data_IF_191479986138
#
_entry.id   IF_191479986138
#
_cell.length_a   1.000
_cell.length_b   1.000
_cell.length_c   1.000
_cell.angle_alpha   90.00
_cell.angle_beta   90.00
_cell.angle_gamma   90.00
#
_symmetry.space_group_name_H-M   'P 1'
#
loop_
_entity.id
_entity.type
_entity.pdbx_description
1 polymer ?
#
# COMPACT_ATOMS: atom_id res chain seq x y z
N UNK A 1 12.04 4.32 31.09
CA UNK A 1 12.95 5.24 32.38
C UNK A 1 12.72 6.61 31.86
N UNK A 2 12.07 7.30 32.50
CA UNK A 2 11.71 8.73 32.38
C UNK A 2 13.15 9.43 32.59
N UNK A 3 13.77 10.32 31.23
CA UNK A 3 14.98 10.46 31.53
C UNK A 3 14.76 12.24 31.89
N UNK A 4 15.15 12.50 33.15
CA UNK A 4 14.88 13.60 33.63
C UNK A 4 16.04 14.43 33.11
N UNK A 5 15.26 15.71 31.93
CA UNK A 5 15.90 17.01 31.56
C UNK A 5 16.02 17.86 32.38
N UNK A 6 17.29 18.64 32.62
CA UNK A 6 17.55 20.02 33.17
C UNK A 6 16.66 21.03 32.63
N UNK A 7 16.29 22.05 33.22
CA UNK A 7 15.82 23.13 32.37
C UNK A 7 16.69 23.90 31.13
N UNK A 8 18.11 23.62 31.25
CA UNK A 8 19.22 23.95 30.09
C UNK A 8 19.01 23.01 29.16
N UNK A 9 18.56 21.77 29.28
CA UNK A 9 18.15 20.43 28.09
C UNK A 9 17.36 20.69 27.35
N UNK A 10 16.11 21.46 27.98
CA UNK A 10 14.54 21.71 27.07
C UNK A 10 14.98 22.72 26.12
N UNK A 11 15.86 22.50 25.06
CA UNK A 11 16.80 23.29 24.11
C UNK A 11 15.29 23.35 23.07
N UNK A 12 15.72 24.22 21.93
CA UNK A 12 15.28 24.02 20.95
C UNK A 12 16.14 23.71 19.85
N UNK A 13 15.45 22.57 19.32
CA UNK A 13 16.22 21.98 18.36
C UNK A 13 16.58 22.14 17.00
N UNK A 14 17.35 22.69 16.80
CA UNK A 14 17.83 23.67 15.65
C UNK A 14 18.30 22.88 14.10
N UNK A 15 19.33 21.61 14.18
CA UNK A 15 19.62 21.17 14.03
C UNK A 15 20.06 19.40 14.73
N UNK A 16 20.03 18.26 13.88
CA UNK A 16 20.47 16.59 14.42
C UNK A 16 21.73 16.97 15.54
N UNK A 17 22.58 17.74 15.42
CA UNK A 17 24.11 17.75 16.02
C UNK A 17 23.95 17.88 17.60
N UNK A 18 22.86 19.12 17.80
CA UNK A 18 22.48 19.32 19.31
C UNK A 18 21.96 18.02 19.62
N UNK A 19 20.57 17.94 19.10
CA UNK A 19 19.87 16.35 19.83
C UNK A 19 20.81 15.30 19.96
N UNK A 20 21.90 14.66 19.04
CA UNK A 20 22.62 13.87 19.15
C UNK A 20 23.37 14.11 20.54
N UNK A 21 24.35 14.94 20.90
CA UNK A 21 25.15 15.70 21.73
C UNK A 21 24.34 15.02 23.38
N UNK A 22 23.06 15.71 23.40
CA UNK A 22 22.09 15.39 24.14
C UNK A 22 22.14 13.64 24.52
N UNK A 23 21.86 13.04 22.98
CA UNK A 23 21.00 11.44 23.45
C UNK A 23 22.87 10.96 23.44
N UNK A 24 23.47 11.28 23.20
CA UNK A 24 24.83 10.62 23.68
C UNK A 24 25.19 10.98 24.99
N UNK A 25 25.56 12.30 25.20
CA UNK A 25 25.07 12.25 27.07
C UNK A 25 24.23 11.51 28.00
N UNK A 26 23.08 10.87 27.25
CA UNK A 26 22.24 10.55 28.21
C UNK A 26 22.69 9.12 27.97
N UNK A 27 23.20 7.94 26.78
CA UNK A 27 24.05 6.73 26.97
C UNK A 27 24.88 6.51 27.68
N UNK A 28 25.98 7.79 27.86
CA UNK A 28 27.10 7.79 28.52
C UNK A 28 26.98 7.99 29.74
N UNK A 29 25.30 8.09 30.10
CA UNK A 29 25.10 7.63 32.13
C UNK A 29 24.58 6.30 32.08
N UNK A 30 24.75 5.56 31.28
CA UNK A 30 24.95 4.19 31.23
C UNK A 30 26.22 3.51 31.67
N UNK A 31 26.04 2.36 32.37
CA UNK A 31 27.68 1.23 32.67
C UNK A 31 27.93 1.11 31.25
N UNK A 32 29.09 0.52 31.35
CA UNK A 32 29.73 -0.06 29.94
C UNK A 32 28.44 -1.32 29.82
N UNK A 33 28.17 -2.09 30.54
CA UNK A 33 27.22 -3.10 30.37
C UNK A 33 26.15 -2.75 29.88
N UNK A 34 25.78 -1.89 30.29
CA UNK A 34 24.37 -0.85 29.48
C UNK A 34 24.29 -1.11 27.99
N UNK A 35 25.61 0.29 27.60
CA UNK A 35 25.76 0.39 26.51
C UNK A 35 26.22 -0.23 25.05
N UNK A 36 26.56 -1.41 25.57
CA UNK A 36 26.64 -2.72 24.87
C UNK A 36 25.28 -2.85 24.42
N UNK A 37 24.42 -2.65 24.80
CA UNK A 37 22.65 -2.95 24.81
C UNK A 37 22.26 -2.10 23.63
N UNK A 38 20.97 -2.46 23.02
CA UNK A 38 20.34 -1.39 22.02
C UNK A 38 19.50 -0.90 22.46
N UNK A 39 19.34 0.33 22.72
CA UNK A 39 18.14 1.24 23.33
C UNK A 39 17.53 2.18 22.13
N UNK A 40 16.24 2.36 22.59
CA UNK A 40 15.59 3.13 21.24
C UNK A 40 14.53 3.96 21.98
N UNK A 41 14.89 5.32 22.18
CA UNK A 41 14.41 6.33 21.98
C UNK A 41 13.25 6.91 21.55
N UNK A 42 12.47 7.79 21.89
CA UNK A 42 12.17 8.68 21.13
C UNK A 42 12.07 10.09 22.14
N UNK A 43 12.02 11.56 21.06
CA UNK A 43 12.06 12.72 21.51
C UNK A 43 10.76 13.72 21.31
N UNK A 44 9.85 13.83 21.99
CA UNK A 44 8.36 14.65 22.00
C UNK A 44 8.84 15.96 21.76
N UNK A 45 8.43 16.82 20.56
CA UNK A 45 8.76 18.06 20.49
C UNK A 45 7.54 18.57 20.32
N UNK A 46 7.48 19.97 20.56
CA UNK A 46 6.27 21.29 20.56
C UNK A 46 6.70 21.39 18.74
N UNK A 47 5.54 22.15 18.14
CA UNK A 47 5.51 23.08 17.02
C UNK A 47 6.56 24.11 16.71
N UNK A 48 7.67 24.50 17.98
CA UNK A 48 8.53 25.25 17.75
C UNK A 48 10.26 24.56 18.16
N UNK A 49 10.10 23.29 17.61
CA UNK A 49 11.11 22.24 17.83
C UNK A 49 11.57 22.22 19.27
N UNK A 50 11.08 22.63 20.60
CA UNK A 50 11.60 22.31 21.54
C UNK A 50 11.02 21.08 22.30
N UNK A 51 12.23 19.90 22.69
CA UNK A 51 12.36 19.22 23.42
C UNK A 51 10.82 18.91 24.68
N UNK A 52 10.07 18.52 24.51
CA UNK A 52 9.47 18.06 25.55
C UNK A 52 9.42 17.40 26.21
N UNK A 53 10.18 16.47 25.78
CA UNK A 53 10.31 14.66 26.79
C UNK A 53 11.25 13.75 25.63
N UNK A 54 12.29 13.23 26.64
CA UNK A 54 12.71 12.12 25.97
C UNK A 54 12.52 10.89 27.05
N UNK A 55 12.14 9.97 26.32
CA UNK A 55 11.56 8.74 26.52
C UNK A 55 12.19 7.21 25.89
N UNK A 56 12.96 6.72 26.91
CA UNK A 56 13.42 5.46 26.87
C UNK A 56 12.11 4.18 26.07
N UNK A 57 12.07 3.94 25.22
CA UNK A 57 10.75 3.11 24.45
C UNK A 57 11.55 1.83 24.77
N UNK A 58 12.46 0.73 24.33
CA UNK A 58 12.44 -0.15 24.60
C UNK A 58 14.29 0.06 24.87
N UNK A 59 14.69 -1.24 25.35
CA UNK A 59 15.94 -1.43 26.11
C UNK A 59 16.27 -3.13 25.50
N UNK A 60 16.72 -3.35 24.55
CA UNK A 60 17.12 -4.68 23.83
C UNK A 60 18.40 -5.36 24.38
N UNK A 61 18.31 -6.35 23.47
CA UNK A 61 19.94 -6.91 23.44
C UNK A 61 20.64 -6.31 22.62
N UNK A 62 22.23 -7.03 22.43
CA UNK A 62 23.37 -6.23 21.88
C UNK A 62 23.04 -6.16 20.27
N UNK A 63 21.79 -7.31 19.71
CA UNK A 63 21.51 -7.13 17.76
C UNK A 63 20.30 -6.99 17.91
N UNK A 64 19.02 -6.65 18.67
CA UNK A 64 18.19 -5.98 18.17
C UNK A 64 17.64 -5.48 19.50
N UNK A 65 16.47 -4.61 19.30
CA UNK A 65 15.18 -4.04 20.31
C UNK A 65 14.04 -4.04 19.37
N UNK A 66 13.20 -4.39 20.26
CA UNK A 66 11.66 -4.56 20.43
C UNK A 66 10.64 -3.29 19.94
N UNK A 67 10.48 -2.99 18.81
CA UNK A 67 9.52 -1.55 18.88
C UNK A 67 8.67 -1.40 18.25
N UNK A 68 7.28 -1.74 19.43
CA UNK A 68 6.05 -1.20 19.10
C UNK A 68 5.37 0.25 19.22
N UNK A 69 4.29 0.41 17.53
CA UNK A 69 3.77 1.82 17.81
C UNK A 69 3.15 2.42 18.95
N UNK A 70 2.59 1.25 19.89
CA UNK A 70 1.91 1.80 21.22
C UNK A 70 2.38 2.72 22.05
N UNK A 71 3.39 2.08 22.25
CA UNK A 71 4.58 2.54 23.02
C UNK A 71 5.46 3.74 22.74
N UNK A 72 5.55 3.66 21.66
CA UNK A 72 6.39 4.81 20.89
C UNK A 72 5.12 5.97 21.29
N UNK A 73 3.92 5.68 20.84
CA UNK A 73 2.86 7.22 20.10
C UNK A 73 1.89 7.38 21.69
N UNK A 74 2.38 6.42 22.89
CA UNK A 74 1.07 6.79 23.56
C UNK A 74 2.08 7.69 24.83
N UNK A 75 3.25 7.82 24.52
CA UNK A 75 3.66 8.87 25.34
C UNK A 75 3.90 10.73 24.40
N UNK A 76 4.10 9.83 23.13
CA UNK A 76 3.95 11.39 22.33
C UNK A 76 2.42 12.18 22.39
N UNK A 77 1.25 11.13 22.32
CA UNK A 77 0.28 12.04 22.57
C UNK A 77 -0.54 12.24 24.09
N UNK A 78 0.46 11.58 24.81
CA UNK A 78 0.14 12.09 26.57
C UNK A 78 0.64 13.27 26.39
N UNK A 79 2.01 13.50 26.21
CA UNK A 79 2.58 15.20 26.16
C UNK A 79 2.32 16.11 25.22
N UNK A 80 1.57 15.78 24.51
CA UNK A 80 0.59 16.32 23.24
C UNK A 80 1.91 17.07 22.53
N UNK A 81 2.46 16.20 22.33
CA UNK A 81 3.91 16.46 20.99
C UNK A 81 3.09 16.33 19.52
N UNK A 82 3.53 17.55 18.60
CA UNK A 82 3.06 17.87 17.52
C UNK A 82 4.04 16.88 16.63
N UNK A 83 5.40 16.69 17.12
CA UNK A 83 5.98 15.99 16.01
C UNK A 83 7.28 14.76 16.96
N UNK A 84 7.65 13.83 16.41
CA UNK A 84 8.67 12.97 17.15
C UNK A 84 10.01 12.89 16.42
N UNK A 85 10.93 12.69 16.75
CA UNK A 85 11.96 12.01 16.05
C UNK A 85 12.42 10.58 17.16
N UNK A 86 12.99 9.59 16.19
CA UNK A 86 13.31 8.45 16.87
C UNK A 86 15.06 8.49 17.14
N UNK A 87 15.93 7.49 18.05
CA UNK A 87 16.48 7.89 18.35
C UNK A 87 17.20 6.03 18.41
N UNK A 88 17.99 5.78 17.84
CA UNK A 88 18.63 4.47 18.41
C UNK A 88 20.37 4.54 18.84
N UNK A 89 20.43 3.67 18.99
CA UNK A 89 22.41 2.92 19.56
C UNK A 89 22.38 1.83 18.89
N UNK A 90 23.50 1.67 17.97
CA UNK A 90 24.56 0.72 17.17
C UNK A 90 25.36 0.28 18.63
N UNK A 91 25.53 -0.56 19.66
CA UNK A 91 26.75 -1.04 20.78
C UNK A 91 27.79 -1.30 19.47
N UNK A 92 27.75 -1.79 18.71
CA UNK A 92 28.72 -2.30 17.52
C UNK A 92 29.96 -1.10 17.01
N UNK A 93 29.26 0.12 17.31
CA UNK A 93 30.09 1.36 16.66
C UNK A 93 29.67 1.51 14.94
N UNK A 94 29.21 1.25 14.68
CA UNK A 94 29.01 0.97 13.43
C UNK A 94 27.08 1.97 13.33
N UNK A 95 27.12 3.07 12.62
CA UNK A 95 25.83 3.88 11.69
C UNK A 95 25.19 3.54 11.09
N UNK A 96 25.43 2.45 10.08
CA UNK A 96 24.66 1.96 9.22
C UNK A 96 23.78 1.23 9.25
N UNK A 97 22.63 1.84 8.74
CA UNK A 97 21.14 0.85 9.35
C UNK A 97 20.54 -0.01 8.63
N UNK A 98 20.12 -1.10 9.55
CA UNK A 98 19.90 -1.71 9.74
C UNK A 98 17.99 -2.48 8.84
N UNK A 99 18.17 -3.39 8.04
CA UNK A 99 16.76 -3.71 7.48
C UNK A 99 15.68 -3.60 8.88
N UNK A 100 15.76 -3.96 10.11
CA UNK A 100 15.29 -3.99 10.75
C UNK A 100 14.63 -2.04 11.69
N UNK A 101 15.88 -1.52 11.31
CA UNK A 101 15.73 0.11 11.69
C UNK A 101 14.79 0.75 10.39
N UNK A 102 14.99 0.41 8.80
CA UNK A 102 14.06 0.65 8.09
C UNK A 102 13.20 0.14 7.76
N UNK A 103 12.50 -0.87 8.22
CA UNK A 103 11.30 -1.42 8.92
C UNK A 103 10.29 -0.55 9.83
N UNK A 104 11.15 -0.57 11.02
CA UNK A 104 10.65 0.35 12.31
C UNK A 104 10.67 1.97 11.63
N UNK A 105 11.46 2.15 11.05
CA UNK A 105 11.04 3.91 10.57
C UNK A 105 10.15 3.55 9.19
N UNK A 106 9.89 3.15 8.52
CA UNK A 106 8.65 3.08 7.63
C UNK A 106 7.08 2.78 8.58
N UNK A 107 7.26 1.98 9.50
CA UNK A 107 6.23 1.50 10.37
C UNK A 107 5.70 2.91 10.99
N UNK A 108 6.55 3.49 11.89
CA UNK A 108 6.18 4.78 12.69
C UNK A 108 6.08 6.49 11.71
N UNK A 109 6.54 6.16 10.83
CA UNK A 109 6.59 7.26 9.77
C UNK A 109 4.95 7.13 9.45
N UNK A 110 4.42 5.90 8.76
CA UNK A 110 2.90 5.75 8.11
C UNK A 110 1.76 5.92 9.25
N UNK A 111 2.34 5.57 10.38
CA UNK A 111 1.27 5.64 11.38
C UNK A 111 1.52 6.96 12.49
N UNK A 112 2.52 7.74 12.38
CA UNK A 112 2.85 9.45 12.86
C UNK A 112 2.03 10.00 11.83
N UNK A 113 2.11 9.65 10.74
CA UNK A 113 1.22 10.42 9.35
C UNK A 113 -0.19 10.40 9.74
N UNK A 114 -0.63 9.57 9.76
CA UNK A 114 -2.09 9.22 10.09
C UNK A 114 -2.52 9.59 11.21
N UNK A 115 -1.71 9.58 12.69
CA UNK A 115 -2.50 10.24 13.65
C UNK A 115 -1.98 11.89 13.76
N UNK A 116 -1.28 12.00 13.17
CA UNK A 116 -1.16 13.88 12.94
C UNK A 116 -0.32 14.48 13.89
N UNK A 117 1.05 13.23 14.25
CA UNK A 117 2.35 13.31 15.11
C UNK A 117 3.27 12.59 14.10
N UNK A 118 4.07 13.37 13.09
CA UNK A 118 4.95 12.64 12.07
C UNK A 118 6.44 12.57 12.52
N UNK A 119 6.85 11.80 11.82
CA UNK A 119 8.58 11.36 12.28
C UNK A 119 9.44 12.57 11.71
N UNK A 120 9.92 13.12 12.25
CA UNK A 120 10.77 14.21 11.84
C UNK A 120 12.22 13.77 11.51
N UNK A 121 12.80 12.60 11.96
CA UNK A 121 14.06 12.21 11.77
C UNK A 121 13.82 10.52 12.52
N UNK A 122 15.20 10.06 11.84
CA UNK A 122 15.51 8.73 12.99
C UNK A 122 16.87 8.82 13.06
N UNK A 123 17.77 9.45 13.87
CA UNK A 123 18.74 8.99 14.57
C UNK A 123 19.16 7.67 15.20
N UNK A 124 20.60 7.04 14.04
CA UNK A 124 21.13 6.05 14.66
C UNK A 124 22.38 6.51 15.01
N UNK A 125 22.67 6.75 16.67
CA UNK A 125 24.04 6.97 17.62
C UNK A 125 24.87 5.50 17.56
N UNK A 126 25.93 6.32 17.76
CA UNK A 126 26.96 5.31 18.84
C UNK A 126 27.80 6.65 19.75
N UNK A 127 28.94 5.95 20.55
CA UNK A 127 29.41 6.75 21.71
C UNK A 127 30.22 7.96 20.65
N UNK A 128 30.18 7.82 19.70
CA UNK A 128 31.36 8.61 19.09
C UNK A 128 30.96 9.42 17.56
N UNK A 129 29.93 8.64 17.21
CA UNK A 129 29.30 9.49 15.54
C UNK A 129 27.52 8.85 15.58
N UNK A 130 27.07 9.57 14.72
CA UNK A 130 25.74 9.60 14.15
C UNK A 130 25.61 9.34 12.74
N UNK A 131 24.37 9.01 12.74
CA UNK A 131 23.76 8.79 11.31
C UNK A 131 22.44 9.15 11.35
N UNK A 132 22.25 10.69 10.38
CA UNK A 132 20.59 11.16 10.37
C UNK A 132 19.82 10.99 9.66
N UNK A 133 19.13 10.01 9.31
CA UNK A 133 17.84 9.11 8.23
C UNK A 133 17.36 10.23 7.56
N UNK A 134 17.07 11.32 8.18
CA UNK A 134 17.27 12.59 7.01
C UNK A 134 18.07 13.85 6.63
N UNK A 135 19.03 13.60 6.52
CA UNK A 135 20.48 14.24 6.28
C UNK A 135 21.00 13.44 4.73
N UNK A 136 20.82 12.05 5.07
CA UNK A 136 21.05 11.42 4.01
C UNK A 136 20.30 10.51 2.96
N UNK A 137 18.64 11.35 3.35
CA UNK A 137 17.61 11.28 2.49
C UNK A 137 17.29 10.12 2.44
N UNK A 138 17.22 9.02 3.07
CA UNK A 138 16.22 7.88 3.71
C UNK A 138 15.19 8.04 4.23
N UNK A 139 14.39 8.95 4.90
CA UNK A 139 13.42 9.26 4.88
C UNK A 139 12.50 9.37 3.61
N UNK A 140 12.82 10.03 2.38
CA UNK A 140 11.86 10.60 1.60
C UNK A 140 12.41 9.39 0.74
N UNK A 141 13.49 8.11 0.15
CA UNK A 141 13.23 7.46 -0.24
C UNK A 141 12.46 5.90 0.74
N UNK A 142 12.31 6.24 2.50
CA UNK A 142 11.15 5.21 2.27
C UNK A 142 9.99 5.31 2.65
N UNK A 143 9.55 6.94 2.71
CA UNK A 143 8.44 7.22 2.51
C UNK A 143 7.47 7.18 1.01
N UNK A 144 8.38 7.19 0.06
CA UNK A 144 8.42 6.51 -1.66
C UNK A 144 8.04 5.37 -1.83
N UNK A 145 8.51 3.96 -1.03
CA UNK A 145 9.00 2.48 -1.16
C UNK A 145 8.22 2.12 0.18
N UNK A 146 7.54 3.20 0.77
CA UNK A 146 6.40 2.52 2.40
C UNK A 146 5.59 1.64 1.68
N UNK A 147 5.78 0.44 2.92
CA UNK A 147 4.77 -0.83 2.60
C UNK A 147 3.40 -0.58 3.64
N UNK A 148 3.32 0.44 3.84
CA UNK A 148 1.97 0.57 4.57
C UNK A 148 1.41 1.56 4.53
N UNK A 149 0.18 1.32 3.77
CA UNK A 149 -0.65 2.15 3.25
C UNK A 149 -1.96 2.45 4.16
N UNK A 150 -1.82 3.44 4.98
CA UNK A 150 -3.09 3.61 6.11
C UNK A 150 -4.03 4.29 5.95
N UNK A 151 -4.14 4.84 4.22
CA UNK A 151 -5.38 5.57 3.85
C UNK A 151 -6.26 5.11 2.77
N UNK A 152 -5.63 3.64 2.70
CA UNK A 152 -6.59 2.44 2.00
C UNK A 152 -6.84 3.09 0.58
N UNK A 153 -6.23 4.16 -0.04
CA UNK A 153 -6.21 4.24 -1.22
C UNK A 153 -5.47 3.32 -2.34
N UNK A 154 -4.84 2.62 -2.25
CA UNK A 154 -4.57 1.68 -2.70
C UNK A 154 -5.56 0.21 -2.93
N UNK A 155 -6.31 0.24 -2.05
CA UNK A 155 -7.00 -0.47 -2.04
C UNK A 155 -7.99 0.29 -2.73
N UNK A 156 -8.84 0.77 -2.27
CA UNK A 156 -9.64 1.47 -3.46
C UNK A 156 -9.51 1.42 -4.84
N UNK A 157 -8.46 1.86 -4.97
CA UNK A 157 -7.54 1.91 -6.76
C UNK A 157 -8.13 0.60 -7.07
N UNK A 158 -7.86 -0.75 -6.09
CA UNK A 158 -7.56 -1.58 -6.90
C UNK A 158 -8.58 -2.37 -6.77
N UNK A 159 -9.74 -1.67 -6.13
CA UNK A 159 -11.56 -2.55 -5.97
C UNK A 159 -11.99 -1.74 -7.56
N UNK A 160 -12.06 -0.01 -7.47
CA UNK A 160 -12.08 0.43 -8.59
C UNK A 160 -11.75 -0.76 -10.44
N UNK A 161 -10.29 -0.81 -10.37
CA UNK A 161 -9.99 -1.28 -11.30
C UNK A 161 -10.50 -2.76 -11.33
N UNK A 162 -10.64 -3.44 -10.45
CA UNK A 162 -11.35 -4.81 -10.10
C UNK A 162 -12.69 -4.62 -10.62
N UNK A 163 -13.29 -3.63 -10.39
CA UNK A 163 -14.85 -3.28 -10.85
C UNK A 163 -14.88 -2.41 -12.34
N UNK A 164 -14.19 -2.39 -12.71
CA UNK A 164 -13.89 -2.23 -14.18
C UNK A 164 -13.40 -3.35 -15.40
N UNK A 165 -12.66 -4.20 -14.67
CA UNK A 165 -12.73 -5.46 -15.09
C UNK A 165 -13.72 -6.46 -15.74
N UNK A 166 -14.33 -6.81 -14.18
CA UNK A 166 -15.96 -7.18 -14.24
C UNK A 166 -16.79 -6.62 -14.89
N UNK A 167 -17.00 -5.37 -15.20
CA UNK A 167 -17.72 -4.80 -16.14
C UNK A 167 -17.37 -5.22 -17.82
N UNK A 168 -16.37 -5.01 -18.10
CA UNK A 168 -16.01 -5.56 -19.05
C UNK A 168 -15.81 -7.04 -19.41
N UNK A 169 -15.90 -7.53 -18.53
CA UNK A 169 -15.99 -9.32 -18.56
C UNK A 169 -17.51 -9.38 -18.97
N UNK A 170 -18.38 -8.42 -18.24
CA UNK A 170 -19.62 -8.62 -18.47
C UNK A 170 -20.24 -8.24 -19.88
N UNK A 171 -19.58 -7.22 -20.50
CA UNK A 171 -19.69 -6.46 -21.52
C UNK A 171 -19.09 -7.70 -22.37
N UNK A 172 -18.13 -8.50 -22.92
CA UNK A 172 -18.15 -9.16 -23.59
C UNK A 172 -18.58 -10.39 -23.27
N UNK A 173 -19.26 -10.86 -22.37
CA UNK A 173 -20.08 -12.20 -22.52
C UNK A 173 -21.30 -11.71 -23.10
N UNK A 174 -22.14 -10.52 -22.80
CA UNK A 174 -23.38 -10.40 -23.44
C UNK A 174 -23.16 -10.27 -25.08
N UNK A 175 -21.97 -9.44 -25.31
CA UNK A 175 -21.48 -9.56 -27.12
C UNK A 175 -21.13 -11.04 -27.79
N UNK A 176 -20.67 -11.62 -26.74
CA UNK A 176 -20.54 -12.99 -27.31
C UNK A 176 -21.80 -13.48 -27.60
N UNK A 177 -23.11 -13.59 -25.98
CA UNK A 177 -23.94 -14.24 -26.37
C UNK A 177 -24.70 -14.02 -27.53
N UNK A 178 -25.03 -12.35 -27.61
CA UNK A 178 -25.62 -12.02 -28.99
C UNK A 178 -25.19 -12.54 -29.95
N UNK A 179 -23.95 -12.20 -30.62
CA UNK A 179 -23.39 -12.82 -31.35
C UNK A 179 -23.56 -14.47 -31.53
N UNK A 180 -23.31 -15.22 -30.54
CA UNK A 180 -23.53 -16.61 -30.90
C UNK A 180 -25.16 -16.64 -30.96
N UNK A 181 -26.39 -15.94 -30.57
CA UNK A 181 -27.59 -15.93 -30.97
C UNK A 181 -27.84 -15.80 -32.16
N UNK A 182 -27.53 -14.58 -32.66
CA UNK A 182 -27.46 -14.13 -34.09
C UNK A 182 -26.61 -15.10 -35.35
N UNK A 183 -25.46 -16.16 -34.74
CA UNK A 183 -24.96 -17.01 -35.54
C UNK A 183 -25.43 -18.07 -35.64
N UNK A 184 -26.44 -18.66 -34.66
CA UNK A 184 -27.52 -20.05 -34.63
C UNK A 184 -29.08 -19.40 -35.09
N UNK A 185 -29.49 -18.65 -34.83
CA UNK A 185 -30.45 -18.16 -35.73
C UNK A 185 -30.28 -18.17 -37.27
N UNK A 186 -29.01 -17.70 -37.93
CA UNK A 186 -28.37 -17.58 -39.41
C UNK A 186 -28.27 -19.21 -39.92
N UNK A 187 -27.93 -19.53 -39.03
CA UNK A 187 -27.86 -21.46 -39.36
C UNK A 187 -29.00 -22.28 -39.30
N UNK A 188 -29.90 -21.64 -38.34
CA UNK A 188 -30.81 -22.28 -38.24
C UNK A 188 -32.30 -21.93 -39.75
N UNK A 189 -31.38 -20.10 -40.29
CA UNK A 189 -32.46 -20.18 -41.21
C UNK A 189 -32.23 -20.72 -42.54
N UNK A 190 -30.27 -21.03 -42.78
CA UNK A 190 -29.63 -21.52 -43.73
C UNK A 190 -29.81 -23.65 -43.68
N UNK A 191 -30.05 -24.26 -42.70
CA UNK A 191 -30.84 -25.10 -42.81
C UNK A 191 -32.10 -25.30 -43.14
N UNK A 192 -32.86 -24.39 -42.68
CA UNK A 192 -34.66 -24.50 -43.76
C UNK A 192 -34.66 -24.17 -45.02
N UNK A 193 -33.34 -23.23 -45.01
CA UNK A 193 -33.49 -23.10 -46.83
C UNK A 193 -32.91 -24.03 -47.87
N UNK A 194 -32.23 -24.95 -46.95
CA UNK A 194 -31.66 -25.93 -48.00
C UNK A 194 -32.42 -27.19 -47.81
N UNK A 195 -33.30 -27.36 -46.80
CA UNK A 195 -34.65 -28.23 -46.83
C UNK A 195 -35.42 -28.15 -47.97
N UNK A 196 -35.78 -26.87 -47.97
CA UNK A 196 -36.63 -26.37 -49.24
C UNK A 196 -36.48 -26.24 -50.37
N UNK A 197 -35.07 -26.09 -50.52
CA UNK A 197 -34.39 -26.25 -52.45
C UNK A 197 -34.14 -27.52 -52.44
N UNK A 198 -34.17 -28.27 -51.67
CA UNK A 198 -34.40 -29.65 -51.96
C UNK A 198 -36.00 -30.05 -52.06
N UNK A 199 -36.87 -29.75 -51.33
CA UNK A 199 -38.61 -30.10 -51.60
C UNK A 199 -39.12 -29.58 -53.02
N UNK A 200 -38.28 -28.30 -53.36
CA UNK A 200 -38.29 -27.74 -54.44
C UNK A 200 -38.00 -28.06 -55.79
N UNK A 201 -36.65 -29.23 -55.62
CA UNK A 201 -36.04 -30.11 -56.48
C UNK A 201 -36.79 -31.31 -56.80
N UNK A 202 -37.36 -31.93 -55.34
CA UNK A 202 -38.58 -32.78 -55.84
C UNK A 202 -39.75 -32.84 -55.68
N UNK A 203 -40.48 -31.16 -56.63
CA UNK A 203 -41.47 -31.07 -56.95
C UNK A 203 -42.35 -31.41 -55.73
N UNK A 204 -42.21 -31.00 -54.61
CA UNK A 204 -43.41 -30.49 -53.86
C UNK A 204 -43.54 -29.20 -53.67
N UNK A 205 -45.25 -29.15 -53.90
CA UNK A 205 -45.65 -27.24 -53.74
C UNK A 205 -45.49 -26.56 -52.54
N UNK A 206 -44.89 -25.10 -53.20
CA UNK A 206 -44.76 -24.07 -52.82
C UNK A 206 -45.85 -24.15 -51.03
N UNK A 207 -47.02 -24.25 -50.85
CA UNK A 207 -47.85 -23.82 -50.07
C UNK A 207 -47.47 -25.05 -48.99
N UNK A 208 -47.15 -26.59 -48.97
CA UNK A 208 -46.41 -27.47 -48.26
C UNK A 208 -45.16 -26.83 -48.07
N UNK A 209 -44.35 -26.64 -49.00
CA UNK A 209 -42.99 -26.27 -48.65
C UNK A 209 -42.55 -25.21 -47.28
N UNK A 210 -43.81 -24.14 -47.16
CA UNK A 210 -44.25 -23.17 -46.42
C UNK A 210 -44.42 -23.87 -44.55
N UNK A 211 -45.58 -24.36 -44.71
CA UNK A 211 -46.50 -25.94 -44.11
C UNK A 211 -45.03 -26.33 -43.23
N UNK A 212 -44.35 -26.96 -43.56
CA UNK A 212 -43.41 -28.01 -43.24
C UNK A 212 -41.94 -26.94 -42.58
N UNK A 213 -41.19 -26.25 -43.48
CA UNK A 213 -40.35 -25.41 -43.12
C UNK A 213 -40.39 -24.01 -42.56
N UNK A 214 -41.25 -23.52 -42.21
CA UNK A 214 -41.88 -21.97 -41.85
C UNK A 214 -41.28 -20.84 -42.07
N UNK A 215 -40.63 -21.30 -43.21
CA UNK A 215 -40.06 -20.06 -44.31
C UNK A 215 -41.50 -19.25 -44.73
N UNK A 216 -41.03 -18.17 -45.07
CA UNK A 216 -42.46 -17.41 -45.71
C UNK A 216 -42.34 -17.28 -47.49
N UNK A 217 -43.33 -17.10 -47.82
CA UNK A 217 -43.73 -17.09 -49.64
C UNK A 217 -42.56 -16.59 -49.80
N UNK A 218 -42.24 -14.93 -49.25
CA UNK A 218 -41.00 -14.67 -50.37
C UNK A 218 -39.59 -15.13 -49.86
N UNK A 219 -39.64 -15.76 -49.21
CA UNK A 219 -37.95 -16.39 -48.99
C UNK A 219 -38.23 -17.80 -49.82
N UNK A 220 -38.79 -18.38 -49.91
CA UNK A 220 -39.40 -19.59 -50.56
C UNK A 220 -39.57 -19.26 -52.39
N UNK A 221 -39.97 -18.08 -52.62
CA UNK A 221 -40.20 -17.43 -54.00
C UNK A 221 -38.52 -17.14 -54.56
N UNK A 222 -37.73 -16.51 -53.94
CA UNK A 222 -36.47 -16.16 -54.12
C UNK A 222 -35.85 -17.26 -53.99
N UNK A 223 -35.95 -19.19 -53.48
CA UNK A 223 -35.22 -19.96 -53.68
C UNK A 223 -35.24 -20.44 -54.87
N UNK A 224 -36.75 -20.22 -55.60
CA UNK A 224 -36.86 -20.87 -56.87
C UNK A 224 -36.73 -20.01 -57.67
N UNK A 225 -36.32 -18.20 -57.70
CA UNK A 225 -35.86 -17.82 -58.54
C UNK A 225 -34.59 -17.95 -58.55
N UNK A 226 -33.96 -18.65 -58.08
CA UNK A 226 -32.40 -19.06 -58.01
C UNK A 226 -31.80 -20.03 -58.51
N UNK A 227 -32.83 -20.93 -58.58
CA UNK A 227 -32.50 -22.48 -59.14
C UNK A 227 -32.49 -22.46 -60.49
#
# INVERSE_FOLDING_TARGET
MNVKLSTEQKIKVLNCEDLVRIMQQILMRENKIGRNKEHFWIVCLANNNRILMIELISLGTVNSTLVEPMEVFSFALQKRAVQIILVHNHPSGETEPSEGDNYVTDRMMAIGKFINVPVLDHLIITETSYLSYLEVGLLDKIAKETSFDLTFKKQEEFNLEMEMLRYTIEQNRQEAEEKLAKAQKNAELAAKKEVALKQLKDGISIENIIKYTGLTLKQVEKLRDKM
#
